data_IF_397648815311
#
_entry.id   IF_397648815311
#
_cell.length_a   1.000
_cell.length_b   1.000
_cell.length_c   1.000
_cell.angle_alpha   90.00
_cell.angle_beta   90.00
_cell.angle_gamma   90.00
#
_symmetry.space_group_name_H-M   'P 1'
#
loop_
_entity.id
_entity.type
_entity.pdbx_description
1 polymer ?
#
# COMPACT_ATOMS: atom_id res chain seq x y z
N UNK A 1 14.99 20.65 -4.90
CA UNK A 1 13.77 20.97 -6.08
C UNK A 1 13.28 19.35 -6.49
N UNK A 2 11.91 19.42 -6.13
CA UNK A 2 11.60 17.62 -5.87
C UNK A 2 10.34 17.63 -6.23
N UNK A 3 9.96 16.63 -6.79
CA UNK A 3 8.19 16.17 -6.62
C UNK A 3 8.05 15.88 -5.31
N UNK A 4 7.29 16.48 -4.40
CA UNK A 4 6.73 16.99 -3.02
C UNK A 4 5.42 16.24 -2.59
N UNK A 5 5.78 15.43 -1.96
CA UNK A 5 4.45 14.97 -1.18
C UNK A 5 4.32 16.11 -0.23
N UNK A 6 2.94 16.22 0.45
CA UNK A 6 2.67 17.29 1.65
C UNK A 6 1.19 16.22 2.19
N UNK A 7 1.96 16.06 3.37
CA UNK A 7 0.95 14.91 3.81
C UNK A 7 0.08 16.03 5.37
N UNK A 8 -0.72 16.38 5.82
CA UNK A 8 -1.34 16.34 6.84
C UNK A 8 -1.72 15.29 8.02
N UNK A 9 -0.63 15.72 8.43
CA UNK A 9 -0.37 14.22 9.32
C UNK A 9 -1.38 14.42 10.84
N UNK A 10 -2.33 15.52 11.07
CA UNK A 10 -3.33 15.23 11.89
C UNK A 10 -4.71 14.56 11.37
N UNK A 11 -4.87 14.89 10.30
CA UNK A 11 -6.08 14.58 10.00
C UNK A 11 -5.91 13.15 9.21
N UNK A 12 -4.62 13.04 9.06
CA UNK A 12 -4.28 11.86 8.54
C UNK A 12 -4.35 10.97 9.54
N UNK A 13 -4.23 10.61 10.79
CA UNK A 13 -4.14 9.92 11.93
C UNK A 13 -5.50 10.25 12.61
N UNK A 14 -6.19 11.31 12.63
CA UNK A 14 -8.05 11.26 13.06
C UNK A 14 -8.64 10.17 12.17
N UNK A 15 -7.71 10.31 10.51
CA UNK A 15 -9.35 8.92 9.82
C UNK A 15 -8.67 7.80 10.32
N UNK A 16 -6.83 7.19 10.43
CA UNK A 16 -6.57 6.13 10.94
C UNK A 16 -7.71 5.82 12.38
N UNK A 17 -7.51 6.73 13.18
CA UNK A 17 -8.41 6.56 14.37
C UNK A 17 -10.06 6.21 14.31
N UNK A 18 -10.51 7.08 13.29
CA UNK A 18 -11.99 6.82 12.65
C UNK A 18 -12.40 5.25 12.46
N UNK A 19 -10.92 4.83 11.45
CA UNK A 19 -11.16 3.65 10.97
C UNK A 19 -11.26 2.36 11.79
N UNK A 20 -10.28 2.67 13.14
CA UNK A 20 -10.24 1.55 14.11
C UNK A 20 -11.78 1.84 14.87
N UNK A 21 -12.35 2.94 14.87
CA UNK A 21 -13.71 3.18 15.45
C UNK A 21 -15.17 2.00 14.65
N UNK A 22 -14.82 2.43 13.30
CA UNK A 22 -15.68 1.16 12.14
C UNK A 22 -15.23 -0.53 12.07
N UNK A 23 -14.32 -0.14 12.38
CA UNK A 23 -13.51 -1.98 12.28
C UNK A 23 -12.30 -2.58 13.89
N UNK A 24 -12.71 -2.30 14.45
CA UNK A 24 -11.91 -2.62 15.98
C UNK A 24 -11.08 -3.81 15.80
N UNK A 25 -9.83 -3.29 16.08
CA UNK A 25 -8.60 -4.37 15.63
C UNK A 25 -8.59 -4.69 14.00
N UNK A 26 -8.70 -3.57 12.86
CA UNK A 26 -8.57 -3.78 11.67
C UNK A 26 -6.83 -4.12 11.46
N UNK A 27 -6.68 -4.78 10.52
CA UNK A 27 -5.07 -4.71 9.91
C UNK A 27 -4.79 -3.72 9.20
N UNK A 28 -3.26 -3.19 9.66
CA UNK A 28 -2.75 -2.14 7.99
C UNK A 28 -2.64 -3.10 7.27
N UNK A 29 -3.00 -2.89 5.89
CA UNK A 29 -1.86 -3.32 4.58
C UNK A 29 -0.94 -2.56 4.60
N UNK A 30 0.26 -3.07 4.73
CA UNK A 30 1.61 -2.00 4.17
C UNK A 30 2.55 -2.80 2.90
N UNK A 31 1.99 -2.67 1.69
CA UNK A 31 2.78 -2.62 0.62
C UNK A 31 2.83 -2.29 -0.57
N UNK A 32 3.33 -2.79 -1.52
CA UNK A 32 4.29 -2.10 -2.90
C UNK A 32 4.94 -1.06 -2.25
N UNK A 33 4.74 0.05 -3.34
CA UNK A 33 5.42 1.39 -2.86
C UNK A 33 4.92 1.77 -1.66
N UNK A 34 4.74 1.28 -0.61
CA UNK A 34 3.21 1.80 1.04
C UNK A 34 2.58 2.66 0.76
N UNK A 35 2.04 2.55 -0.84
CA UNK A 35 0.40 3.76 -0.90
C UNK A 35 0.77 4.98 -1.41
N UNK A 36 2.13 4.72 -1.66
CA UNK A 36 3.15 6.51 -2.15
C UNK A 36 3.64 6.73 -0.74
N UNK A 37 3.61 6.53 0.34
CA UNK A 37 3.95 6.83 1.36
C UNK A 37 5.60 6.55 1.56
N UNK A 38 5.60 4.97 1.04
CA UNK A 38 7.00 4.14 1.74
C UNK A 38 6.55 3.30 2.67
N UNK A 39 6.82 2.17 2.73
CA UNK A 39 6.54 0.85 3.96
C UNK A 39 6.89 1.25 4.99
N UNK A 40 8.01 1.85 5.57
CA UNK A 40 8.47 2.15 7.03
C UNK A 40 7.90 3.12 7.22
N UNK A 41 7.73 3.99 6.39
CA UNK A 41 6.52 5.26 7.31
C UNK A 41 5.10 4.95 7.33
N UNK A 42 4.53 3.79 6.59
CA UNK A 42 2.88 3.28 7.12
C UNK A 42 3.35 2.45 8.34
N UNK A 43 4.62 1.61 8.33
CA UNK A 43 4.89 1.15 9.78
C UNK A 43 5.16 1.78 10.68
N UNK A 44 5.76 2.86 11.01
CA UNK A 44 5.95 3.83 11.84
C UNK A 44 4.27 4.65 12.10
N UNK A 45 3.54 4.67 11.37
CA UNK A 45 2.29 5.38 11.54
C UNK A 45 1.76 3.89 12.36
N UNK A 46 1.73 2.95 11.70
CA UNK A 46 0.87 1.34 12.46
C UNK A 46 0.95 1.80 13.32
N UNK A 47 2.69 1.29 13.80
CA UNK A 47 3.28 1.74 15.96
C UNK A 47 2.57 2.81 16.42
N UNK A 48 2.55 4.20 15.90
CA UNK A 48 1.78 5.29 16.61
C UNK A 48 0.63 5.16 16.60
N UNK A 49 -0.13 4.56 16.02
CA UNK A 49 -1.59 4.30 16.14
C UNK A 49 -1.39 2.81 17.51
N UNK A 50 -0.93 2.49 17.67
CA UNK A 50 -0.58 0.95 18.73
C UNK A 50 -1.29 -0.26 17.99
N UNK A 51 -0.71 -0.48 16.60
CA UNK A 51 -0.73 -1.42 15.59
C UNK A 51 0.26 -2.62 16.16
N UNK A 52 -0.10 -3.67 16.33
CA UNK A 52 0.91 -4.68 17.04
C UNK A 52 0.73 -5.67 16.13
N UNK A 53 0.10 -6.00 14.58
CA UNK A 53 0.20 -6.60 13.54
C UNK A 53 -0.60 -5.67 12.00
N UNK A 54 0.60 -6.62 11.57
CA UNK A 54 0.14 -5.72 9.69
C UNK A 54 -0.01 -6.76 8.72
N UNK A 55 -0.04 -6.42 7.33
CA UNK A 55 -0.35 -7.16 6.58
C UNK A 55 0.99 -6.96 5.24
N UNK A 56 1.94 -7.78 4.83
CA UNK A 56 2.52 -7.36 3.63
C UNK A 56 2.12 -7.76 2.52
N UNK A 57 2.89 -7.45 1.60
CA UNK A 57 2.56 -7.53 -0.21
C UNK A 57 3.30 -9.27 -0.35
N UNK A 58 4.43 -8.97 -0.20
CA UNK A 58 5.56 -10.07 -0.40
C UNK A 58 6.59 -10.37 0.82
N UNK A 59 7.29 -11.89 0.43
CA UNK A 59 8.27 -11.65 1.16
C UNK A 59 9.37 -11.11 1.61
N UNK A 60 9.46 -10.35 0.48
CA UNK A 60 10.78 -9.43 0.31
C UNK A 60 10.26 -8.26 1.11
N UNK A 61 9.32 -7.84 0.88
CA UNK A 61 8.60 -6.49 1.95
C UNK A 61 8.55 -6.31 3.33
N UNK A 62 8.37 -8.41 3.46
CA UNK A 62 8.37 -8.73 4.87
C UNK A 62 9.89 -8.26 5.42
N UNK A 63 10.57 -9.19 4.76
CA UNK A 63 12.21 -9.35 4.95
C UNK A 63 12.82 -7.46 5.44
N UNK A 64 12.37 -6.88 4.43
CA UNK A 64 12.62 -5.18 4.47
C UNK A 64 12.37 -4.35 5.91
N UNK A 65 10.62 -4.51 5.88
CA UNK A 65 10.57 -4.25 7.27
C UNK A 65 10.91 -4.53 8.36
N UNK A 66 11.18 -5.78 8.54
CA UNK A 66 11.83 -6.48 9.91
C UNK A 66 12.90 -6.03 10.11
N UNK A 67 13.54 -5.42 9.36
CA UNK A 67 15.20 -5.09 9.44
C UNK A 67 15.37 -3.86 10.57
N UNK A 68 13.97 -3.18 10.71
CA UNK A 68 13.71 -2.10 11.44
C UNK A 68 12.73 -1.40 11.97
N UNK A 69 11.94 -2.40 11.94
CA UNK A 69 10.29 -2.74 12.34
C UNK A 69 10.09 -3.95 13.66
N UNK A 70 9.79 -4.30 14.76
CA UNK A 70 8.94 -5.20 15.32
C UNK A 70 7.62 -5.35 15.35
N UNK A 71 7.10 -6.10 14.95
CA UNK A 71 5.59 -6.64 15.20
C UNK A 71 5.25 -7.84 15.34
N UNK A 72 4.16 -7.82 16.54
CA UNK A 72 4.07 -9.39 17.01
C UNK A 72 3.46 -10.48 15.97
N UNK A 73 2.91 -9.91 14.67
CA UNK A 73 2.57 -10.55 13.61
C UNK A 73 2.09 -9.78 12.33
N UNK A 74 3.31 -10.57 11.59
CA UNK A 74 3.46 -9.72 10.26
C UNK A 74 3.00 -10.71 9.04
N UNK A 75 1.49 -10.63 8.56
CA UNK A 75 0.94 -11.09 7.71
C UNK A 75 1.36 -11.35 5.91
N UNK A 76 2.43 -12.37 5.86
CA UNK A 76 2.38 -12.01 4.43
C UNK A 76 1.19 -12.34 2.96
N UNK A 77 0.74 -11.57 2.27
CA UNK A 77 -0.46 -11.79 1.55
C UNK A 77 -0.79 -12.54 0.64
N UNK A 78 0.47 -12.59 -0.55
CA UNK A 78 0.51 -13.79 -1.25
C UNK A 78 1.54 -14.69 -1.15
N UNK A 79 0.93 -16.39 -1.72
CA UNK A 79 2.12 -17.08 -1.55
C UNK A 79 3.27 -17.23 -2.60
N UNK A 80 4.00 -17.62 -1.62
CA UNK A 80 5.46 -17.76 -1.28
C UNK A 80 5.66 -19.15 -2.35
N UNK A 81 6.46 -18.78 -3.60
CA UNK A 81 6.31 -19.96 -4.61
C UNK A 81 8.09 -20.06 -5.26
N UNK A 82 8.46 -19.06 -4.52
CA UNK A 82 10.26 -18.42 -4.89
C UNK A 82 11.25 -19.24 -3.82
N UNK A 83 12.81 -19.34 -3.70
CA UNK A 83 13.03 -19.38 -2.88
C UNK A 83 13.24 -18.57 -1.62
N UNK A 84 13.51 -19.35 -0.46
CA UNK A 84 13.45 -18.75 0.73
C UNK A 84 15.14 -18.49 1.39
N UNK A 85 15.29 -18.07 2.24
CA UNK A 85 16.56 -17.47 3.13
C UNK A 85 16.48 -17.76 4.09
N UNK A 86 17.81 -17.83 5.27
CA UNK A 86 17.59 -17.91 6.68
C UNK A 86 16.47 -16.92 7.53
N UNK A 87 17.04 -15.31 6.92
CA UNK A 87 16.03 -14.37 7.33
C UNK A 87 14.22 -14.51 7.11
N UNK A 88 14.34 -15.57 6.62
CA UNK A 88 12.71 -16.01 6.52
C UNK A 88 11.92 -17.16 7.83
N UNK A 89 13.01 -17.31 8.57
CA UNK A 89 12.94 -18.21 9.74
C UNK A 89 12.50 -17.72 10.78
N UNK A 90 11.11 -16.81 10.74
CA UNK A 90 11.40 -15.49 11.74
C UNK A 90 10.07 -16.10 12.22
N UNK A 91 9.72 -16.01 13.70
CA UNK A 91 8.36 -17.22 14.36
C UNK A 91 7.35 -15.88 14.27
N UNK A 92 7.43 -14.22 14.27
CA UNK A 92 6.38 -13.28 14.11
C UNK A 92 5.79 -13.37 12.85
N UNK A 93 6.01 -14.32 11.98
CA UNK A 93 5.70 -14.15 10.40
C UNK A 93 4.61 -14.89 10.17
N UNK A 94 3.97 -15.05 9.05
CA UNK A 94 2.25 -15.67 8.86
C UNK A 94 2.38 -15.71 7.88
N UNK A 95 2.47 -16.45 6.80
CA UNK A 95 2.38 -17.26 5.08
C UNK A 95 0.96 -17.39 4.88
N UNK A 96 0.63 -16.67 3.90
CA UNK A 96 -0.25 -17.07 3.34
C UNK A 96 -0.26 -18.53 2.52
N UNK A 97 -1.47 -18.98 2.31
CA UNK A 97 -1.37 -20.46 1.82
C UNK A 97 -2.59 -20.56 1.07
N UNK A 98 -3.04 -21.21 -0.16
CA UNK A 98 -4.24 -21.05 -0.61
C UNK A 98 -3.98 -22.82 -1.76
N UNK A 99 -3.63 -23.17 -1.62
CA UNK A 99 -3.84 -24.97 -2.68
C UNK A 99 -2.76 -25.83 -2.00
N UNK A 100 -3.03 -26.89 -2.43
CA UNK A 100 -1.53 -27.53 -1.55
C UNK A 100 -0.64 -27.75 -1.92
N UNK A 101 -0.31 -26.92 -3.76
CA UNK A 101 0.94 -26.65 -3.99
C UNK A 101 1.91 -25.62 -3.08
N UNK A 102 0.88 -24.50 -2.48
CA UNK A 102 1.69 -23.65 -2.36
C UNK A 102 1.69 -23.96 -0.64
N UNK A 103 1.26 -24.74 0.15
CA UNK A 103 1.55 -25.42 0.87
C UNK A 103 3.03 -26.77 1.15
N UNK A 104 2.87 -27.47 0.08
CA UNK A 104 3.54 -28.56 0.01
C UNK A 104 5.25 -27.62 -0.05
N UNK A 105 4.94 -26.68 -1.51
CA UNK A 105 6.24 -25.71 -1.65
C UNK A 105 7.12 -25.02 -0.27
N UNK A 106 5.90 -24.27 0.56
CA UNK A 106 6.78 -23.70 1.92
C UNK A 106 7.41 -24.74 2.58
N UNK A 107 6.69 -25.55 3.20
CA UNK A 107 7.12 -26.67 4.13
C UNK A 107 8.26 -27.37 3.54
N UNK A 108 8.31 -27.52 2.28
CA UNK A 108 9.53 -27.79 1.32
C UNK A 108 11.37 -27.02 1.68
N UNK A 109 10.35 -26.00 1.52
CA UNK A 109 11.44 -24.85 1.01
C UNK A 109 11.98 -24.59 3.06
N UNK A 110 11.11 -24.36 3.66
CA UNK A 110 11.68 -24.23 5.21
C UNK A 110 12.25 -25.26 5.94
N UNK A 111 11.93 -26.37 5.26
CA UNK A 111 12.85 -27.95 5.91
C UNK A 111 13.73 -27.79 5.70
N UNK A 112 13.71 -27.72 3.76
CA UNK A 112 15.44 -27.48 3.18
C UNK A 112 16.54 -26.41 3.86
N UNK A 113 16.01 -25.34 4.76
CA UNK A 113 16.38 -24.30 4.88
C UNK A 113 16.86 -24.87 6.66
N UNK A 114 16.08 -25.55 7.65
CA UNK A 114 16.56 -26.36 8.57
C UNK A 114 17.19 -27.01 8.62
N UNK A 115 17.01 -28.23 7.61
CA UNK A 115 18.43 -28.75 7.17
C UNK A 115 19.66 -28.80 6.96
N UNK A 116 19.91 -27.51 6.50
CA UNK A 116 21.66 -27.12 6.29
C UNK A 116 21.91 -26.26 7.59
N UNK A 117 21.27 -25.75 8.80
CA UNK A 117 21.26 -24.75 9.97
C UNK A 117 21.75 -25.48 10.40
N UNK A 118 22.40 -25.62 11.90
CA UNK A 118 22.87 -26.02 13.41
C UNK A 118 21.60 -26.45 13.62
N UNK A 119 20.98 -28.04 14.08
CA UNK A 119 20.23 -28.39 14.17
C UNK A 119 19.57 -27.84 15.68
N UNK A 120 18.00 -27.20 15.33
CA UNK A 120 17.27 -27.23 16.69
C UNK A 120 16.74 -28.08 17.24
N UNK A 121 16.77 -28.28 18.56
CA UNK A 121 16.37 -28.94 19.53
C UNK A 121 15.00 -28.77 19.61
N UNK A 122 14.47 -28.01 18.98
CA UNK A 122 13.04 -27.98 18.75
C UNK A 122 12.41 -27.98 17.29
N UNK A 123 11.36 -28.43 16.87
CA UNK A 123 10.54 -28.55 15.37
C UNK A 123 10.05 -26.72 15.72
N UNK A 124 10.41 -25.78 14.25
CA UNK A 124 10.38 -24.68 13.81
C UNK A 124 8.45 -24.80 13.71
N UNK A 125 7.94 -24.16 14.66
CA UNK A 125 6.66 -23.46 13.60
C UNK A 125 5.95 -22.51 12.98
N UNK A 126 6.20 -23.01 11.96
CA UNK A 126 5.35 -22.65 10.48
C UNK A 126 3.81 -22.06 10.58
N UNK A 127 3.87 -20.45 10.94
CA UNK A 127 2.41 -19.71 11.00
C UNK A 127 1.64 -19.50 9.85
N UNK A 128 0.77 -20.32 9.76
CA UNK A 128 0.28 -20.26 8.13
C UNK A 128 -1.15 -19.47 8.41
N UNK A 129 -1.56 -18.87 7.38
CA UNK A 129 -2.86 -18.46 7.09
C UNK A 129 -3.34 -19.14 5.76
N UNK A 130 -4.68 -19.59 6.49
CA UNK A 130 -5.26 -20.44 4.75
C UNK A 130 -6.22 -19.30 4.19
N UNK A 131 -6.04 -19.70 2.91
CA UNK A 131 -6.81 -18.40 1.65
C UNK A 131 -8.13 -19.33 1.36
N UNK A 132 -8.90 -18.63 1.83
CA UNK A 132 -10.44 -19.00 1.53
C UNK A 132 -10.74 -18.43 0.13
N UNK A 133 -10.93 -19.53 -1.17
CA UNK A 133 -11.39 -19.10 -2.13
C UNK A 133 -13.09 -17.95 -1.65
N UNK A 134 -13.25 -17.33 -2.65
CA UNK A 134 -14.18 -16.34 -2.65
C UNK A 134 -14.65 -16.19 -3.79
N UNK A 135 -16.12 -15.51 -4.47
CA UNK A 135 -16.46 -15.19 -6.10
C UNK A 135 -15.34 -14.60 -6.49
N UNK A 136 -14.61 -14.03 -5.96
CA UNK A 136 -12.62 -13.41 -6.81
C UNK A 136 -12.14 -14.05 -7.85
N UNK A 137 -12.30 -15.58 -7.50
CA UNK A 137 -11.69 -16.47 -8.10
C UNK A 137 -10.03 -15.98 -8.42
N UNK A 138 -9.34 -15.51 -7.22
CA UNK A 138 -8.20 -15.87 -7.07
C UNK A 138 -7.98 -16.94 -6.39
N UNK A 139 -6.37 -17.49 -5.87
CA UNK A 139 -5.85 -18.37 -5.37
C UNK A 139 -6.72 -18.03 -3.60
N UNK A 140 -6.77 -19.34 -3.45
CA UNK A 140 -7.74 -19.96 -2.25
C UNK A 140 -8.26 -21.11 -2.62
N UNK A 141 -7.71 -21.82 -1.61
CA UNK A 141 -8.43 -23.29 -1.02
C UNK A 141 -10.37 -23.05 -1.67
N UNK A 142 -10.65 -23.97 -2.10
CA UNK A 142 -11.96 -24.27 -2.21
C UNK A 142 -12.62 -24.91 -1.05
N UNK A 143 -13.83 -25.05 -0.63
CA UNK A 143 -14.84 -25.65 0.03
C UNK A 143 -15.00 -27.79 0.13
N UNK A 144 -14.50 -27.72 -1.26
CA UNK A 144 -13.74 -29.03 -1.14
C UNK A 144 -12.71 -29.49 -1.13
N UNK A 145 -11.95 -28.51 -0.95
CA UNK A 145 -10.12 -28.96 -0.52
C UNK A 145 -10.50 -28.82 0.88
N UNK A 146 -10.97 -28.13 1.36
CA UNK A 146 -11.15 -27.33 3.00
C UNK A 146 -10.79 -29.31 3.39
N UNK A 147 -12.21 -30.35 3.21
CA UNK A 147 -12.14 -30.97 3.35
C UNK A 147 -11.05 -32.05 3.54
N UNK A 148 -10.11 -31.90 3.02
CA UNK A 148 -9.03 -32.47 2.68
C UNK A 148 -7.62 -31.91 3.47
N UNK A 149 -7.85 -30.40 4.07
CA UNK A 149 -6.91 -29.92 4.40
C UNK A 149 -6.43 -30.31 5.69
N UNK A 150 -6.86 -31.08 6.72
CA UNK A 150 -6.39 -32.20 8.27
C UNK A 150 -4.98 -32.80 7.55
N UNK A 151 -5.46 -33.79 6.13
CA UNK A 151 -4.58 -34.77 5.58
C UNK A 151 -3.59 -34.10 5.28
N UNK A 152 -3.29 -33.46 4.42
CA UNK A 152 -2.40 -32.24 3.56
C UNK A 152 -1.46 -31.46 4.45
N UNK A 153 -2.09 -31.15 5.52
CA UNK A 153 -1.08 -31.14 6.65
C UNK A 153 -0.44 -31.79 7.44
N UNK A 154 -1.29 -32.71 7.63
CA UNK A 154 -1.06 -33.80 8.66
C UNK A 154 1.04 -33.98 7.21
N UNK A 155 0.67 -34.61 6.30
CA UNK A 155 1.36 -34.96 5.56
C UNK A 155 2.34 -34.29 5.03
N UNK A 156 2.24 -33.03 4.74
CA UNK A 156 3.17 -31.99 5.13
C UNK A 156 4.33 -31.55 5.78
N UNK A 157 3.90 -31.99 7.00
CA UNK A 157 4.80 -31.71 8.24
C UNK A 157 5.89 -32.52 8.43
N UNK A 158 6.45 -32.17 8.90
CA UNK A 158 8.12 -33.04 8.99
C UNK A 158 8.33 -33.40 10.45
N UNK A 159 8.94 -33.78 10.42
CA UNK A 159 10.44 -33.98 12.31
C UNK A 159 10.77 -32.27 12.53
N UNK A 160 11.26 -31.65 11.35
CA UNK A 160 11.65 -30.33 11.67
C UNK A 160 11.09 -28.59 11.97
N UNK A 161 9.63 -29.06 11.11
CA UNK A 161 8.56 -28.04 10.67
C UNK A 161 7.47 -28.63 11.12
N UNK A 162 6.84 -27.69 12.11
CA UNK A 162 5.27 -28.04 12.63
C UNK A 162 4.49 -26.77 11.81
N UNK A 163 3.00 -26.94 11.76
CA UNK A 163 2.44 -26.00 11.15
C UNK A 163 1.13 -25.51 11.92
N UNK A 164 1.46 -24.42 12.12
CA UNK A 164 0.74 -23.28 12.70
C UNK A 164 -0.38 -22.83 12.18
N UNK A 165 -1.53 -22.71 12.43
CA UNK A 165 -2.95 -22.39 11.52
C UNK A 165 -2.98 -21.41 12.48
N UNK A 166 -2.92 -20.05 12.30
CA UNK A 166 -3.65 -18.61 12.81
C UNK A 166 -4.86 -18.22 12.20
N UNK A 167 -5.22 -18.37 11.52
CA UNK A 167 -6.56 -18.33 10.93
C UNK A 167 -7.06 -18.61 9.48
N UNK A 168 -8.12 -18.22 9.21
CA UNK A 168 -8.59 -17.82 7.61
C UNK A 168 -8.69 -16.58 7.43
N UNK A 169 -8.22 -16.20 5.85
CA UNK A 169 -8.56 -15.34 5.07
C UNK A 169 -9.98 -15.11 4.03
N UNK A 170 -10.46 -14.10 3.98
CA UNK A 170 -11.26 -13.99 2.52
C UNK A 170 -11.07 -12.55 2.13
N UNK A 171 -10.77 -12.73 1.17
CA UNK A 171 -11.06 -11.17 -0.21
C UNK A 171 -12.31 -11.63 -1.15
N UNK A 172 -13.40 -10.76 -0.88
CA UNK A 172 -13.99 -10.72 -2.04
C UNK A 172 -13.96 -9.16 -3.12
N UNK A 173 -14.49 -9.85 -3.87
CA UNK A 173 -15.00 -8.65 -4.92
C UNK A 173 -15.66 -7.17 -4.28
N UNK A 174 -15.16 -6.38 -4.97
CA UNK A 174 -15.24 -4.55 -4.46
C UNK A 174 -16.54 -4.38 -4.58
N UNK A 175 -17.48 -4.98 -5.73
CA UNK A 175 -18.56 -4.70 -6.31
C UNK A 175 -19.34 -6.39 -6.58
N UNK A 176 -20.28 -5.99 -6.73
CA UNK A 176 -21.35 -7.53 -7.64
C UNK A 176 -21.32 -8.55 -6.36
N UNK A 177 -21.18 -8.57 -4.94
CA UNK A 177 -21.20 -9.28 -4.00
C UNK A 177 -22.21 -8.71 -3.24
N UNK A 178 -22.94 -9.22 -3.07
CA UNK A 178 -24.65 -8.92 -2.44
C UNK A 178 -23.92 -9.01 -0.68
N UNK A 179 -23.91 -8.55 0.72
CA UNK A 179 -24.30 -8.97 1.64
C UNK A 179 -24.83 -10.30 2.09
N UNK A 180 -25.35 -10.48 1.82
CA UNK A 180 -25.90 -11.94 2.48
C UNK A 180 -24.90 -12.96 1.45
N UNK A 181 -24.69 -12.81 0.23
CA UNK A 181 -23.69 -13.59 -0.34
C UNK A 181 -22.37 -14.27 -0.09
N UNK A 182 -21.54 -12.84 0.80
CA UNK A 182 -20.46 -12.88 1.39
C UNK A 182 -20.42 -13.74 2.77
N UNK A 183 -21.43 -13.08 3.69
CA UNK A 183 -22.22 -13.55 4.84
C UNK A 183 -22.20 -14.85 4.88
N UNK A 184 -22.93 -15.87 3.66
CA UNK A 184 -23.00 -16.91 3.85
C UNK A 184 -22.16 -18.11 3.49
N UNK A 185 -21.08 -16.82 2.32
CA UNK A 185 -19.53 -17.17 1.97
C UNK A 185 -18.64 -18.07 3.21
N UNK A 186 -18.81 -16.89 4.35
CA UNK A 186 -18.18 -16.91 5.69
C UNK A 186 -18.77 -18.29 6.25
N UNK A 187 -19.74 -18.22 6.91
CA UNK A 187 -20.34 -18.94 7.49
C UNK A 187 -20.35 -20.27 7.18
N UNK A 188 -20.22 -20.95 5.48
CA UNK A 188 -19.93 -21.92 4.96
C UNK A 188 -18.29 -22.37 5.51
N UNK A 189 -17.45 -21.35 5.40
CA UNK A 189 -15.88 -21.44 5.68
C UNK A 189 -15.68 -21.51 7.17
N UNK A 190 -16.42 -21.07 8.09
CA UNK A 190 -16.36 -21.28 9.37
C UNK A 190 -16.94 -22.36 9.52
N UNK A 191 -18.07 -22.52 9.28
CA UNK A 191 -18.73 -24.31 9.49
C UNK A 191 -17.88 -25.71 9.13
N UNK A 192 -17.33 -25.12 7.72
CA UNK A 192 -16.72 -26.31 7.23
C UNK A 192 -14.99 -26.79 8.22
N UNK A 193 -14.62 -25.51 8.07
CA UNK A 193 -13.13 -25.42 9.12
C UNK A 193 -13.45 -26.53 10.62
N UNK A 194 -14.68 -25.83 11.36
CA UNK A 194 -15.12 -26.58 12.51
C UNK A 194 -15.52 -28.06 12.25
N UNK A 195 -16.07 -28.42 11.16
CA UNK A 195 -16.30 -29.94 11.22
C UNK A 195 -15.02 -30.56 10.81
N UNK A 196 -14.04 -30.34 10.33
CA UNK A 196 -12.60 -30.86 9.83
C UNK A 196 -11.86 -30.72 10.77
N UNK A 197 -11.84 -30.32 12.30
CA UNK A 197 -11.59 -29.95 13.46
C UNK A 197 -10.16 -29.09 13.33
N UNK A 198 -10.28 -27.89 12.41
CA UNK A 198 -9.11 -26.97 12.06
C UNK A 198 -9.03 -25.84 12.53
N UNK A 199 -8.78 -24.89 13.68
CA UNK A 199 -8.71 -23.85 14.35
C UNK A 199 -9.65 -22.60 12.56
N UNK A 200 -11.17 -22.31 13.98
CA UNK A 200 -11.81 -21.20 12.44
C UNK A 200 -11.95 -20.03 13.57
N UNK A 201 -11.73 -20.18 15.05
CA UNK A 201 -11.81 -18.84 16.22
C UNK A 201 -11.07 -17.23 15.40
N UNK A 202 -10.20 -17.11 14.38
CA UNK A 202 -9.95 -15.90 13.46
C UNK A 202 -9.67 -15.86 11.87
N UNK A 203 -10.65 -15.00 11.74
CA UNK A 203 -10.40 -14.60 10.41
C UNK A 203 -10.57 -13.14 9.68
N UNK A 204 -9.39 -13.31 9.60
CA UNK A 204 -9.37 -11.55 8.05
C UNK A 204 -10.18 -11.77 7.06
N UNK A 205 -11.25 -10.38 6.84
CA UNK A 205 -11.50 -10.42 5.80
C UNK A 205 -11.24 -9.11 5.26
N UNK A 206 -12.02 -9.13 3.66
CA UNK A 206 -11.65 -7.29 3.09
C UNK A 206 -12.32 -6.89 2.06
N UNK A 207 -12.95 -5.89 2.09
CA UNK A 207 -14.32 -5.13 1.19
C UNK A 207 -15.95 -5.65 2.10
N UNK A 208 -15.97 -5.41 3.54
CA UNK A 208 -17.26 -5.26 3.78
C UNK A 208 -17.49 -4.04 4.15
N UNK A 209 -18.50 -3.47 4.08
CA UNK A 209 -18.80 -2.02 4.93
C UNK A 209 -19.09 -2.22 6.68
N UNK A 210 -18.90 -1.31 7.37
CA UNK A 210 -18.69 -1.21 8.38
C UNK A 210 -19.93 -1.64 8.99
N UNK A 211 -21.33 -1.70 8.74
CA UNK A 211 -22.02 -1.44 8.99
C UNK A 211 -22.61 -3.72 8.56
N UNK A 212 -21.75 -4.23 7.84
CA UNK A 212 -21.73 -5.73 7.33
C UNK A 212 -20.68 -6.11 8.15
N UNK A 213 -19.89 -5.53 8.70
CA UNK A 213 -18.52 -6.21 9.87
C UNK A 213 -19.24 -6.39 11.06
N UNK A 214 -19.84 -5.23 11.36
CA UNK A 214 -20.91 -5.13 13.00
C UNK A 214 -21.43 -6.26 12.88
N UNK A 215 -22.91 -6.75 11.73
CA UNK A 215 -23.45 -7.66 12.29
C UNK A 215 -22.75 -9.23 11.66
N UNK A 216 -21.81 -9.15 11.25
CA UNK A 216 -20.66 -10.13 10.74
C UNK A 216 -20.23 -10.64 11.97
N UNK A 217 -19.85 -9.87 13.17
CA UNK A 217 -19.26 -10.23 14.52
C UNK A 217 -19.70 -10.51 15.38
N UNK A 218 -21.23 -9.65 15.43
CA UNK A 218 -22.60 -10.06 16.58
C UNK A 218 -23.55 -11.23 16.12
N UNK A 219 -23.19 -11.90 14.60
CA UNK A 219 -23.62 -13.27 14.17
C UNK A 219 -22.85 -14.09 14.78
N UNK A 220 -21.20 -14.21 14.14
CA UNK A 220 -19.88 -14.62 14.81
C UNK A 220 -19.26 -14.66 16.12
N UNK A 221 -19.83 -14.60 17.37
CA UNK A 221 -19.56 -13.73 18.55
C UNK A 221 -17.56 -14.76 18.49
N UNK A 222 -17.81 -15.99 18.31
CA UNK A 222 -16.62 -17.03 19.17
C UNK A 222 -15.57 -16.53 18.17
N UNK A 223 -15.67 -15.99 16.45
CA UNK A 223 -14.14 -15.51 15.61
C UNK A 223 -14.25 -14.32 16.12
N UNK A 224 -13.00 -14.15 16.29
CA UNK A 224 -12.05 -12.99 15.84
C UNK A 224 -11.53 -12.59 14.63
N UNK A 225 -12.62 -11.77 13.77
CA UNK A 225 -12.52 -11.24 12.84
C UNK A 225 -11.62 -9.83 12.65
N UNK A 226 -11.36 -10.04 11.76
CA UNK A 226 -9.59 -8.29 11.56
C UNK A 226 -10.36 -8.30 10.42
N UNK A 227 -10.54 -6.32 9.90
CA UNK A 227 -10.82 -6.38 8.56
C UNK A 227 -9.48 -5.47 8.45
N UNK A 228 -8.68 -6.40 6.87
CA UNK A 228 -7.33 -5.77 5.95
C UNK A 228 -7.64 -4.62 5.54
N UNK A 229 -7.17 -3.26 6.06
CA UNK A 229 -7.54 -1.98 5.53
C UNK A 229 -6.04 -1.57 4.71
N UNK A 230 -6.39 -0.95 3.80
CA UNK A 230 -5.14 -0.49 2.90
C UNK A 230 -5.78 0.94 2.05
N UNK A 231 -6.26 1.27 1.10
CA UNK A 231 -6.51 1.99 0.28
C UNK A 231 -7.76 2.93 1.60
N UNK A 232 -8.31 2.33 2.13
CA UNK A 232 -9.54 2.37 3.18
C UNK A 232 -9.01 3.44 3.99
N UNK A 233 -7.65 2.89 4.75
CA UNK A 233 -6.76 3.17 5.41
C UNK A 233 -5.76 4.47 5.35
N UNK A 234 -5.31 4.56 4.05
CA UNK A 234 -4.03 5.42 4.38
C UNK A 234 -4.68 6.23 2.73
N UNK A 235 -5.43 6.46 2.45
CA UNK A 235 -5.50 7.32 0.92
C UNK A 235 -7.32 7.27 0.58
N UNK A 236 -7.73 7.36 2.12
CA UNK A 236 -9.49 7.31 1.73
C UNK A 236 -9.89 8.90 1.70
N UNK A 237 -9.54 9.45 2.33
CA UNK A 237 -9.60 10.90 2.51
C UNK A 237 -8.27 11.76 1.31
N UNK A 238 -8.94 12.45 0.52
CA UNK A 238 -7.66 13.35 -0.75
C UNK A 238 -7.67 14.55 0.04
N UNK A 239 -8.15 15.08 1.01
CA UNK A 239 -7.52 16.22 1.62
C UNK A 239 -6.36 16.08 2.67
N UNK A 240 -5.97 14.84 3.10
CA UNK A 240 -4.60 14.82 3.75
C UNK A 240 -3.38 14.92 3.12
N UNK A 241 -3.99 14.77 1.82
CA UNK A 241 -2.28 14.55 0.40
C UNK A 241 -2.66 15.61 -0.11
N UNK A 242 -1.78 15.91 -0.50
CA UNK A 242 -1.38 16.66 -1.65
C UNK A 242 0.28 16.90 -2.56
N UNK A 243 -0.05 16.85 -3.77
CA UNK A 243 1.45 16.70 -4.45
C UNK A 243 1.86 17.48 -5.20
N UNK A 244 2.84 18.06 -5.27
CA UNK A 244 3.35 18.80 -5.87
C UNK A 244 4.67 18.80 -6.63
N UNK A 245 5.42 19.78 -7.29
CA UNK A 245 6.03 20.02 -8.42
C UNK A 245 7.16 21.46 -8.28
N UNK A 246 8.21 21.33 -7.89
CA UNK A 246 8.71 22.46 -8.19
C UNK A 246 9.03 22.49 -9.59
N UNK A 247 8.59 23.83 -10.19
CA UNK A 247 9.60 24.83 -11.71
C UNK A 247 10.76 24.74 -11.14
N UNK A 248 11.64 24.15 -12.45
CA UNK A 248 12.99 23.87 -12.49
C UNK A 248 13.34 25.25 -13.37
N UNK A 249 12.85 25.56 -14.50
CA UNK A 249 13.18 26.34 -15.43
C UNK A 249 12.05 26.91 -16.38
N UNK A 250 12.08 28.14 -16.96
CA UNK A 250 11.39 28.61 -18.04
C UNK A 250 12.19 29.17 -19.46
N UNK A 251 11.64 28.37 -20.77
CA UNK A 251 12.52 29.01 -21.80
C UNK A 251 11.66 29.22 -22.71
N UNK A 252 11.65 30.96 -23.20
CA UNK A 252 11.13 30.99 -24.33
C UNK A 252 10.75 30.30 -25.63
N UNK A 253 9.83 30.48 -26.30
CA UNK A 253 10.21 29.01 -27.56
C UNK A 253 9.60 30.21 -28.62
N UNK A 254 10.11 30.36 -29.77
CA UNK A 254 9.06 30.66 -31.23
C UNK A 254 8.65 29.71 -32.24
N UNK A 255 7.44 29.86 -32.93
CA UNK A 255 6.95 29.16 -33.62
C UNK A 255 7.80 28.75 -34.84
N UNK A 256 8.04 27.91 -34.94
CA UNK A 256 9.00 26.55 -35.91
C UNK A 256 10.68 26.36 -35.04
N UNK A 257 10.71 26.85 -34.02
CA UNK A 257 12.00 26.27 -33.22
C UNK A 257 11.89 24.71 -32.95
N UNK A 258 12.79 24.33 -33.10
CA UNK A 258 13.06 23.06 -32.59
C UNK A 258 13.02 22.85 -30.77
N UNK A 259 12.56 21.93 -30.54
CA UNK A 259 12.56 21.46 -28.77
C UNK A 259 12.17 19.77 -28.30
N UNK A 260 13.43 19.69 -27.30
CA UNK A 260 13.07 18.15 -26.63
C UNK A 260 13.73 17.36 -27.18
N UNK A 261 13.47 15.97 -27.01
CA UNK A 261 14.76 15.39 -27.50
C UNK A 261 14.22 14.22 -28.89
N UNK A 262 12.93 14.86 -29.19
CA UNK A 262 13.04 14.34 -30.91
C UNK A 262 12.33 15.37 -31.85
N UNK A 263 13.43 16.44 -31.04
CA UNK A 263 13.12 17.79 -31.76
C UNK A 263 12.17 18.37 -32.68
N UNK A 264 10.95 18.37 -32.02
CA UNK A 264 9.63 18.64 -32.44
C UNK A 264 9.91 20.00 -32.74
N UNK A 265 8.94 20.92 -33.79
CA UNK A 265 8.91 22.03 -33.69
C UNK A 265 7.03 22.32 -33.30
N UNK A 266 7.70 23.86 -32.45
CA UNK A 266 7.19 24.47 -31.88
C UNK A 266 5.52 24.83 -32.66
N UNK A 267 4.31 24.58 -32.48
CA UNK A 267 3.27 24.97 -33.22
C UNK A 267 2.95 26.52 -33.41
N UNK A 268 3.57 27.05 -32.06
CA UNK A 268 2.95 28.52 -32.09
C UNK A 268 4.20 29.31 -31.13
N UNK A 269 4.08 30.45 -30.66
CA UNK A 269 4.98 31.13 -29.79
C UNK A 269 4.87 30.78 -28.17
N UNK A 270 5.45 30.69 -27.74
CA UNK A 270 5.43 30.36 -25.72
C UNK A 270 6.69 30.00 -25.26
N UNK A 271 6.81 29.44 -23.79
CA UNK A 271 7.32 29.01 -22.95
C UNK A 271 7.08 27.60 -22.95
N UNK A 272 8.57 26.82 -22.86
CA UNK A 272 8.69 25.61 -21.86
C UNK A 272 8.81 25.95 -20.66
N UNK A 273 8.11 25.53 -19.53
CA UNK A 273 8.29 25.14 -18.19
C UNK A 273 8.74 23.49 -17.58
N UNK A 274 10.20 23.58 -17.30
CA UNK A 274 10.50 22.16 -16.94
C UNK A 274 10.02 22.12 -15.26
N UNK A 275 9.74 20.99 -15.08
CA UNK A 275 9.29 20.47 -13.71
C UNK A 275 9.79 19.22 -13.11
N UNK A 276 10.21 19.23 -11.71
CA UNK A 276 10.78 18.06 -11.16
C UNK A 276 9.49 17.07 -11.40
N UNK A 277 10.05 15.87 -11.49
CA UNK A 277 9.56 14.82 -11.67
C UNK A 277 8.77 14.16 -12.91
N UNK A 278 9.24 12.70 -13.05
CA UNK A 278 9.23 12.17 -14.64
C UNK A 278 8.21 10.63 -14.05
N UNK A 279 8.62 9.99 -15.52
CA UNK A 279 8.29 8.47 -15.54
C UNK A 279 8.76 7.87 -14.43
N UNK A 280 10.25 8.09 -13.74
CA UNK A 280 10.27 7.40 -12.69
C UNK A 280 9.61 7.79 -11.61
N UNK A 281 9.10 8.90 -11.23
CA UNK A 281 7.90 9.50 -10.07
C UNK A 281 6.95 9.05 -9.88
N UNK A 282 6.34 8.53 -11.42
CA UNK A 282 4.93 8.27 -11.65
C UNK A 282 4.16 9.07 -12.68
N UNK A 283 4.91 10.60 -13.26
CA UNK A 283 4.18 11.09 -14.13
C UNK A 283 4.03 10.48 -15.12
N UNK A 284 2.63 10.74 -15.51
CA UNK A 284 2.30 9.92 -17.07
C UNK A 284 1.87 8.73 -17.08
N UNK A 285 2.44 7.86 -15.86
CA UNK A 285 1.72 6.39 -16.05
C UNK A 285 0.64 6.24 -15.69
N UNK A 286 -0.39 5.40 -16.49
CA UNK A 286 -1.57 5.12 -16.28
C UNK A 286 -2.05 4.17 -15.97
N UNK A 287 -2.68 2.69 -14.89
CA UNK A 287 -3.04 1.87 -15.22
C UNK A 287 -4.00 1.24 -16.32
N UNK A 288 -3.66 0.47 -16.67
CA UNK A 288 -4.55 -0.27 -18.01
C UNK A 288 -6.47 -0.06 -17.38
N UNK A 289 -7.10 0.83 -18.14
CA UNK A 289 -8.44 1.04 -17.60
C UNK A 289 -8.95 -0.13 -18.27
N UNK A 290 -10.02 -1.11 -17.20
CA UNK A 290 -10.96 -1.57 -17.79
C UNK A 290 -12.12 -0.95 -17.86
N UNK A 291 -12.10 -0.22 -19.07
CA UNK A 291 -13.33 0.64 -19.76
C UNK A 291 -15.31 -0.87 -19.47
N UNK A 292 -16.09 -0.30 -18.26
CA UNK A 292 -16.99 -0.37 -18.51
C UNK A 292 -18.31 -0.44 -18.92
N UNK A 293 -17.89 0.80 -19.92
CA UNK A 293 -19.09 1.61 -20.32
C UNK A 293 -18.72 2.52 -21.59
N UNK A 294 -19.76 2.65 -22.39
CA UNK A 294 -20.02 3.71 -23.61
C UNK A 294 -19.35 4.66 -23.56
N UNK A 295 -19.48 5.40 -21.95
CA UNK A 295 -19.13 6.96 -21.73
C UNK A 295 -17.87 6.54 -22.03
N UNK A 296 -17.36 5.71 -21.30
CA UNK A 296 -15.42 5.43 -20.68
C UNK A 296 -14.92 4.93 -22.11
N UNK A 297 -15.76 4.27 -23.37
CA UNK A 297 -15.27 4.19 -24.59
C UNK A 297 -14.83 5.74 -25.27
N UNK A 298 -15.65 6.36 -24.90
CA UNK A 298 -16.22 7.64 -25.74
C UNK A 298 -14.84 8.70 -25.46
N UNK A 299 -14.23 8.45 -24.15
CA UNK A 299 -13.61 9.10 -23.82
C UNK A 299 -12.10 8.62 -23.80
N UNK A 300 -12.28 7.22 -24.08
CA UNK A 300 -11.17 6.78 -24.60
C UNK A 300 -10.61 6.98 -26.04
N UNK A 301 -12.04 7.45 -27.14
CA UNK A 301 -11.56 7.43 -28.06
C UNK A 301 -11.35 9.18 -28.78
N UNK A 302 -11.43 9.94 -27.67
CA UNK A 302 -10.99 11.07 -27.74
C UNK A 302 -9.29 11.49 -27.40
N UNK A 303 -9.24 10.66 -26.53
CA UNK A 303 -8.15 10.39 -26.30
C UNK A 303 -6.69 9.64 -27.10
N UNK A 304 -6.98 8.50 -27.89
CA UNK A 304 -6.84 8.22 -29.47
C UNK A 304 -6.96 9.28 -30.08
N UNK A 305 -7.59 10.09 -30.62
CA UNK A 305 -7.31 10.89 -31.55
C UNK A 305 -6.00 12.16 -30.92
N UNK A 306 -6.17 12.32 -30.11
CA UNK A 306 -5.62 13.75 -29.14
C UNK A 306 -3.85 13.22 -29.15
N UNK A 307 -3.99 11.59 -29.05
CA UNK A 307 -2.41 11.39 -28.72
C UNK A 307 -1.96 10.75 -30.04
N UNK A 308 -2.81 10.94 -31.62
CA UNK A 308 -2.67 10.65 -32.77
C UNK A 308 -2.10 12.17 -33.30
N UNK A 309 -2.30 12.93 -32.51
CA UNK A 309 -1.57 14.25 -32.41
C UNK A 309 -0.33 15.08 -31.86
N UNK A 310 0.03 13.77 -31.04
CA UNK A 310 1.14 14.10 -30.04
C UNK A 310 1.02 15.21 -28.79
N UNK A 311 -0.13 15.11 -28.54
CA UNK A 311 -1.00 16.13 -27.40
C UNK A 311 -1.22 15.70 -26.65
N UNK A 312 -0.65 15.54 -25.22
CA UNK A 312 -0.92 14.79 -23.67
C UNK A 312 -1.52 15.65 -22.76
N UNK A 313 -2.75 15.96 -22.27
CA UNK A 313 -3.21 16.66 -21.47
C UNK A 313 -1.80 15.63 -20.61
N UNK A 314 -1.47 17.08 -19.32
CA UNK A 314 -0.69 16.10 -18.14
C UNK A 314 -1.52 16.48 -16.83
N UNK A 315 -0.80 15.94 -15.71
CA UNK A 315 -1.59 15.98 -14.51
C UNK A 315 -0.96 17.05 -13.58
N UNK A 316 -0.45 18.27 -14.12
CA UNK A 316 -0.12 19.38 -13.81
C UNK A 316 -1.35 20.19 -14.16
N UNK A 317 -1.66 21.04 -12.98
CA UNK A 317 -2.55 22.12 -12.90
C UNK A 317 -2.03 23.85 -12.53
N UNK A 318 -2.46 24.53 -13.31
CA UNK A 318 -1.86 26.06 -12.77
C UNK A 318 -3.25 26.89 -12.93
N UNK A 319 -3.15 27.60 -12.18
CA UNK A 319 -4.30 28.67 -11.66
C UNK A 319 -6.07 28.02 -12.19
N UNK A 320 -5.70 26.68 -11.41
CA UNK A 320 -7.07 26.08 -11.92
C UNK A 320 -7.09 25.09 -12.90
N UNK A 321 -5.65 25.46 -13.92
CA UNK A 321 -6.08 24.77 -15.38
C UNK A 321 -5.28 23.85 -15.58
N UNK A 322 -5.41 22.36 -16.46
CA UNK A 322 -5.02 21.67 -16.52
C UNK A 322 -4.11 22.09 -17.99
N UNK A 323 -2.76 21.70 -17.68
CA UNK A 323 -1.71 21.71 -18.80
C UNK A 323 -1.33 20.82 -19.52
N UNK A 324 -1.16 21.30 -21.02
CA UNK A 324 -0.12 20.28 -21.76
C UNK A 324 1.17 20.08 -21.78
N UNK A 325 1.53 18.69 -22.13
CA UNK A 325 2.71 18.19 -21.98
C UNK A 325 3.20 18.84 -23.24
N UNK A 326 4.61 19.68 -23.34
CA UNK A 326 5.41 19.92 -24.53
C UNK A 326 5.68 18.74 -25.10
N UNK A 327 6.36 17.49 -24.50
CA UNK A 327 6.97 16.46 -24.86
C UNK A 327 6.22 15.47 -23.95
N UNK A 328 6.51 14.50 -24.29
CA UNK A 328 6.29 12.96 -23.22
C UNK A 328 7.26 13.10 -22.12
N UNK A 329 6.95 12.95 -20.73
CA UNK A 329 7.80 13.10 -19.52
C UNK A 329 8.92 11.93 -19.46
N UNK A 330 10.13 12.55 -19.55
CA UNK A 330 11.45 11.89 -19.40
C UNK A 330 11.67 11.50 -17.58
N UNK A 331 12.80 10.86 -17.45
CA UNK A 331 12.57 9.82 -15.93
C UNK A 331 12.35 10.28 -15.12
N UNK A 332 12.93 11.97 -14.78
CA UNK A 332 12.99 12.54 -13.91
C UNK A 332 12.38 14.55 -14.07
N UNK A 333 11.95 14.83 -15.31
CA UNK A 333 11.57 16.21 -15.87
C UNK A 333 10.54 15.73 -16.72
N UNK A 334 9.83 16.71 -16.17
CA UNK A 334 8.20 17.30 -17.22
C UNK A 334 8.70 18.67 -17.83
N UNK A 335 7.93 18.32 -19.27
CA UNK A 335 7.96 20.01 -19.88
C UNK A 335 7.03 20.10 -20.18
N UNK A 336 6.04 20.98 -20.03
CA UNK A 336 4.92 21.72 -20.09
C UNK A 336 5.25 22.80 -21.28
N UNK A 337 4.03 23.11 -22.37
CA UNK A 337 3.54 24.45 -22.62
C UNK A 337 2.79 25.38 -22.49
N UNK A 338 3.04 26.24 -22.32
CA UNK A 338 2.51 27.75 -22.35
C UNK A 338 2.53 28.65 -23.32
N UNK A 339 0.96 29.05 -24.02
CA UNK A 339 1.06 30.22 -25.02
C UNK A 339 1.64 31.26 -24.50
N UNK A 340 2.14 31.89 -25.58
CA UNK A 340 2.59 33.27 -25.55
C UNK A 340 1.13 34.32 -24.92
N UNK A 341 1.59 35.14 -23.83
CA UNK A 341 0.46 35.66 -23.19
C UNK A 341 -0.16 34.92 -21.66
N UNK A 342 0.18 33.55 -22.06
CA UNK A 342 -0.01 32.94 -20.47
C UNK A 342 0.46 33.56 -19.74
N UNK A 343 -0.20 33.59 -18.22
CA UNK A 343 0.51 33.00 -17.15
C UNK A 343 1.58 32.69 -17.12
N UNK A 344 3.00 33.02 -16.60
CA UNK A 344 3.67 31.80 -16.34
C UNK A 344 4.28 31.81 -14.74
N UNK A 345 4.28 30.14 -14.14
CA UNK A 345 4.90 30.21 -12.79
C UNK A 345 6.86 30.88 -12.74
N UNK A 346 6.60 31.03 -11.81
CA UNK A 346 8.20 31.66 -11.67
C UNK A 346 9.47 30.33 -11.06
N UNK A 347 10.20 30.41 -11.47
CA UNK A 347 10.85 29.22 -10.93
C UNK A 347 11.35 29.53 -9.42
N UNK A 348 11.71 27.85 -8.84
CA UNK A 348 11.06 27.71 -7.48
C UNK A 348 9.74 27.52 -7.20
N UNK A 349 8.56 28.17 -7.65
CA UNK A 349 7.15 28.09 -7.69
C UNK A 349 6.56 26.36 -7.91
N UNK A 350 6.13 26.04 -6.60
CA UNK A 350 5.29 24.86 -6.65
C UNK A 350 4.00 24.48 -7.38
N UNK A 351 3.67 23.92 -8.19
CA UNK A 351 2.96 23.18 -9.16
C UNK A 351 2.01 22.49 -8.71
N UNK A 352 0.71 21.79 -8.80
CA UNK A 352 -0.13 20.93 -8.56
C UNK A 352 0.10 20.01 -9.19
N UNK A 353 0.09 18.46 -8.73
CA UNK A 353 0.26 17.70 -9.64
C UNK A 353 -0.28 16.33 -9.68
N UNK A 354 -1.24 16.15 -10.36
CA UNK A 354 -2.52 14.93 -9.59
C UNK A 354 -1.72 13.50 -10.18
N UNK A 355 -1.03 12.55 -9.36
CA UNK A 355 -0.71 11.30 -9.50
C UNK A 355 -1.50 9.97 -9.13
N UNK A 356 -1.27 9.07 -9.77
CA UNK A 356 -1.72 8.20 -8.45
C UNK A 356 -0.89 7.49 -7.66
N UNK A 357 -1.11 7.48 -6.58
CA UNK A 357 -0.35 7.19 -5.38
C UNK A 357 0.04 5.48 -5.26
N UNK A 358 -0.32 4.92 -5.72
CA UNK A 358 0.25 3.67 -5.59
C UNK A 358 1.11 3.19 -6.66
N UNK A 359 1.16 4.25 -7.62
CA UNK A 359 2.41 4.13 -8.51
C UNK A 359 3.49 5.23 -8.98
N UNK A 360 3.01 6.38 -7.53
CA UNK A 360 3.94 7.61 -7.39
C UNK A 360 5.35 6.90 -6.45
N UNK A 361 6.33 7.96 -6.58
CA UNK A 361 7.85 8.17 -5.63
C UNK A 361 7.84 9.24 -5.70
N UNK A 362 8.38 10.07 -4.47
CA UNK A 362 8.17 11.29 -4.72
C UNK A 362 9.93 11.26 -3.69
N UNK A 363 10.12 12.62 -4.38
CA UNK A 363 11.68 12.98 -3.58
C UNK A 363 11.67 13.85 -2.53
N UNK A 364 10.67 14.23 -1.83
CA UNK A 364 10.62 14.90 -0.82
C UNK A 364 9.09 13.99 -0.18
N UNK A 365 8.79 14.51 1.40
CA UNK A 365 7.94 14.49 1.90
C UNK A 365 7.69 15.63 2.89
N UNK A 366 6.56 16.36 3.02
CA UNK A 366 6.53 17.82 3.99
C UNK A 366 5.30 17.21 4.85
N UNK A 367 5.39 17.05 5.96
CA UNK A 367 4.06 16.40 6.83
C UNK A 367 3.90 17.90 7.25
N UNK A 368 2.68 18.31 7.58
CA UNK A 368 1.82 19.54 7.79
C UNK A 368 0.75 19.12 9.35
N UNK A 369 0.42 20.25 9.70
CA UNK A 369 -0.95 20.37 10.86
C UNK A 369 -0.04 19.12 12.49
N UNK A 370 1.13 19.67 12.07
CA UNK A 370 1.85 18.81 13.90
C UNK A 370 1.19 20.09 14.62
N UNK A 371 0.69 19.13 15.99
CA UNK A 371 0.21 20.66 16.51
C UNK A 371 2.03 20.91 17.51
N UNK A 372 2.21 22.23 17.44
CA UNK A 372 3.62 22.86 18.33
C UNK A 372 3.13 21.85 19.46
N UNK A 373 4.07 21.09 19.72
CA UNK A 373 4.58 20.35 21.16
C UNK A 373 5.53 21.60 21.30
N UNK A 374 4.80 22.54 22.63
CA UNK A 374 5.44 23.41 23.70
C UNK A 374 6.82 22.96 24.15
N UNK A 375 7.74 23.90 23.37
CA UNK A 375 8.91 24.26 24.13
C UNK A 375 8.52 24.83 25.05
N UNK A 376 8.43 24.11 26.16
CA UNK A 376 8.37 24.79 27.23
C UNK A 376 8.50 23.84 28.65
N UNK A 377 9.77 23.35 28.59
CA UNK A 377 10.32 22.29 29.63
C UNK A 377 11.95 22.01 29.21
N UNK A 378 12.33 23.66 29.72
CA UNK A 378 13.34 23.73 30.11
C UNK A 378 13.75 25.04 30.26
N UNK A 379 13.51 25.56 31.33
CA UNK A 379 13.59 26.81 32.56
C UNK A 379 12.98 27.08 33.55
N UNK A 380 13.74 25.93 34.12
CA UNK A 380 13.47 26.23 35.77
C UNK A 380 14.39 24.85 36.46
N UNK A 381 16.10 25.56 35.77
CA UNK A 381 17.13 24.33 36.71
C UNK A 381 18.22 25.27 36.86
N UNK A 382 18.44 26.30 36.66
CA UNK A 382 19.43 26.96 37.55
C UNK A 382 19.68 28.02 39.05
N UNK A 383 18.92 28.06 40.02
CA UNK A 383 19.87 28.37 41.44
C UNK A 383 19.94 27.19 42.13
N UNK A 384 21.23 26.85 42.01
CA UNK A 384 22.56 26.18 43.18
C UNK A 384 23.51 27.04 43.11
N UNK A 385 23.37 27.51 44.17
CA UNK A 385 24.18 28.49 44.92
C UNK A 385 25.77 27.90 45.39
N UNK A 386 26.73 28.63 44.99
CA UNK A 386 28.46 28.01 45.01
C UNK A 386 28.30 27.90 46.83
N UNK A 387 29.09 26.67 46.91
CA UNK A 387 29.87 26.29 48.10
C UNK A 387 31.45 27.19 48.07
N UNK A 388 31.45 28.03 49.27
CA UNK A 388 32.85 28.76 49.49
C UNK A 388 33.53 27.92 50.17
N UNK A 389 34.85 27.60 49.75
CA UNK A 389 35.74 26.54 50.30
C UNK A 389 36.42 28.15 51.73
N UNK A 390 36.08 28.32 52.18
CA UNK A 390 37.67 28.56 53.16
C UNK A 390 37.74 28.15 54.48
N UNK A 391 38.69 27.80 55.20
CA UNK A 391 39.10 27.36 56.46
C UNK A 391 38.70 26.79 57.74
#
# INVERSE_FOLDING_TARGET
MSLTLYLNRRDWFRHMEHMEELYPGCVPVIKGNGYGFGNEVLADAARKSGKREIAVGTVEEARQLEATHRFDQMIVLTPVMSELMEADLVSERVYTVGSRDHLQFLVTAVDGLLSRGTGMEEPFRLKLLLKCQSPMKRYGFSLEDAGLLPEWIQRAETDRVKIEIKGLSIHFPKERTTSQAKEKCIGDWLETMKRVGLPSGRMYVSHLSSEQYHQLTEKWPEVRFAMRLGTDLWLADKSFVETKSTVLDVQPIRRGERFGYKQQRACRNGHLVFLAGGTANGVGLEAPIASRGLKDRLKLTVFWVLSLFNRHLSPFTYRGKRLWFAEPPHMQTSVLLFPAGSPLPEVGEELPVQLRMTTASFDRRVETGEVEETMNAEENEEKGNPVHLAL
#
